data_IF_409201577007
#
_entry.id   IF_409201577007
#
_cell.length_a   1.000
_cell.length_b   1.000
_cell.length_c   1.000
_cell.angle_alpha   90.00
_cell.angle_beta   90.00
_cell.angle_gamma   90.00
#
_symmetry.space_group_name_H-M   'P 1'
#
loop_
_entity.id
_entity.type
_entity.pdbx_description
1 polymer ?
#
# COMPACT_ATOMS: atom_id res chain seq x y z
N UNK A 1 3.80 -9.90 16.88
CA UNK A 1 3.65 -10.32 15.44
C UNK A 1 5.35 -10.02 15.03
N UNK A 2 5.82 -11.38 14.27
CA UNK A 2 6.81 -11.89 13.67
C UNK A 2 7.34 -10.96 12.58
N UNK A 3 8.20 -9.38 13.30
CA UNK A 3 8.69 -8.33 12.04
C UNK A 3 9.85 -8.62 11.07
N UNK A 4 10.37 -10.15 11.45
CA UNK A 4 10.64 -10.84 10.04
C UNK A 4 9.96 -11.09 8.78
N UNK A 5 8.80 -11.31 8.86
CA UNK A 5 8.06 -11.41 7.61
C UNK A 5 7.86 -10.45 6.76
N UNK A 6 8.04 -9.56 7.60
CA UNK A 6 7.26 -8.71 6.95
C UNK A 6 8.70 -7.17 6.79
N UNK A 7 9.77 -7.89 6.74
CA UNK A 7 11.15 -6.96 6.63
C UNK A 7 11.02 -5.93 5.18
N UNK A 8 10.95 -6.65 4.33
CA UNK A 8 10.40 -5.63 3.00
C UNK A 8 9.57 -4.48 3.28
N UNK A 9 8.35 -4.60 3.99
CA UNK A 9 7.80 -3.39 4.04
C UNK A 9 8.15 -2.45 5.17
N UNK A 10 8.90 -2.98 6.06
CA UNK A 10 9.77 -2.00 7.46
C UNK A 10 10.75 -1.24 6.54
N UNK A 11 11.45 -1.62 5.58
CA UNK A 11 12.78 -1.15 5.04
C UNK A 11 12.42 0.44 4.20
N UNK A 12 13.23 1.11 4.54
CA UNK A 12 12.72 2.29 3.42
C UNK A 12 13.89 2.24 2.75
N UNK A 13 13.31 1.26 1.62
CA UNK A 13 13.79 0.85 0.59
C UNK A 13 14.83 -0.07 0.66
N UNK A 14 16.07 0.63 0.35
CA UNK A 14 17.59 0.38 0.23
C UNK A 14 18.28 0.33 1.72
N UNK A 15 17.21 1.41 2.62
CA UNK A 15 18.10 1.05 4.41
C UNK A 15 17.24 0.42 5.39
N UNK A 16 18.59 -0.37 5.80
CA UNK A 16 17.35 -0.85 7.26
C UNK A 16 17.04 0.26 8.25
N UNK A 17 15.75 -0.25 8.28
CA UNK A 17 15.11 0.91 9.50
C UNK A 17 14.86 0.22 10.95
N UNK A 18 15.41 1.04 11.63
CA UNK A 18 15.38 0.50 13.04
C UNK A 18 13.91 1.10 13.51
N UNK A 19 12.97 -0.25 14.06
CA UNK A 19 11.50 0.27 14.73
C UNK A 19 11.54 0.52 15.39
N UNK A 20 11.01 2.36 15.96
CA UNK A 20 10.79 2.65 16.78
C UNK A 20 9.49 1.96 17.90
N UNK A 21 9.15 1.69 19.14
CA UNK A 21 7.98 1.99 19.91
C UNK A 21 6.79 2.24 19.03
N UNK A 22 6.91 3.60 18.77
CA UNK A 22 5.50 4.00 18.27
C UNK A 22 5.23 3.18 16.82
N UNK A 23 6.20 3.20 16.18
CA UNK A 23 5.81 2.29 15.02
C UNK A 23 5.16 0.83 15.02
N UNK A 24 5.96 -0.11 15.93
CA UNK A 24 5.07 -0.91 16.55
C UNK A 24 3.48 -0.81 16.76
N UNK A 25 3.37 0.41 17.48
CA UNK A 25 1.57 0.51 17.79
C UNK A 25 0.54 0.93 16.33
N UNK A 26 1.44 1.14 15.42
CA UNK A 26 1.02 1.66 14.26
C UNK A 26 1.03 0.51 13.32
N UNK A 27 1.64 -0.35 13.52
CA UNK A 27 1.36 -1.70 12.87
C UNK A 27 0.40 -2.67 13.99
N UNK A 28 0.35 -2.41 15.07
CA UNK A 28 -0.35 -3.27 15.58
C UNK A 28 -1.91 -2.86 14.51
N UNK A 29 -2.19 -2.05 14.49
CA UNK A 29 -3.15 -1.33 14.12
C UNK A 29 -3.97 -2.18 13.02
N UNK A 30 -3.14 -2.61 12.24
CA UNK A 30 -3.31 -3.18 10.97
C UNK A 30 -3.84 -4.81 11.05
N UNK A 31 -4.44 -5.25 10.34
CA UNK A 31 -4.39 -6.45 10.09
C UNK A 31 -3.67 -7.33 9.34
N UNK A 32 -2.97 -8.74 9.86
CA UNK A 32 -2.00 -8.70 9.69
C UNK A 32 -1.95 -9.83 8.42
N UNK A 33 -2.77 -9.69 7.76
CA UNK A 33 -3.02 -10.47 6.24
C UNK A 33 -2.47 -8.70 5.51
N UNK A 34 -3.20 -7.93 6.03
CA UNK A 34 -2.59 -6.54 4.86
C UNK A 34 -1.11 -6.41 5.11
N UNK A 35 -0.56 -6.54 5.87
CA UNK A 35 1.22 -6.13 6.20
C UNK A 35 2.01 -7.33 5.46
N UNK A 36 1.57 -8.58 5.41
CA UNK A 36 2.03 -8.98 4.51
C UNK A 36 1.72 -9.02 2.65
N UNK A 37 0.24 -8.90 2.83
CA UNK A 37 0.02 -8.19 1.57
C UNK A 37 1.05 -7.71 0.66
N UNK A 38 1.02 -6.00 1.70
CA UNK A 38 1.89 -5.10 1.24
C UNK A 38 3.08 -5.59 1.01
N UNK A 39 4.19 -6.02 2.18
CA UNK A 39 5.18 -6.53 2.14
C UNK A 39 5.31 -7.01 0.78
N UNK A 40 4.40 -8.18 0.36
CA UNK A 40 4.66 -8.82 -1.14
C UNK A 40 4.46 -7.81 -2.34
N UNK A 41 3.85 -6.74 -2.08
CA UNK A 41 3.82 -5.70 -3.20
C UNK A 41 5.38 -4.71 -3.34
N UNK A 42 5.72 -4.57 -1.97
CA UNK A 42 7.08 -3.87 -1.92
C UNK A 42 8.19 -4.78 -2.42
N UNK A 43 8.43 -6.02 -2.18
CA UNK A 43 8.96 -7.15 -2.43
C UNK A 43 9.05 -6.94 -4.16
N UNK A 44 8.11 -7.28 -4.41
CA UNK A 44 7.57 -6.71 -6.00
C UNK A 44 8.50 -5.76 -7.08
N UNK A 45 8.14 -4.53 -6.47
CA UNK A 45 8.34 -3.28 -6.55
C UNK A 45 10.23 -3.10 -6.64
N UNK A 46 10.69 -3.83 -5.39
CA UNK A 46 12.26 -4.53 -5.44
C UNK A 46 12.67 -5.11 -6.91
N UNK A 47 11.91 -5.76 -6.72
CA UNK A 47 12.01 -6.97 -8.29
C UNK A 47 12.20 -5.86 -9.39
N UNK A 48 11.31 -5.17 -9.48
CA UNK A 48 11.01 -4.45 -10.48
C UNK A 48 11.85 -3.20 -10.58
N UNK A 49 12.47 -2.60 -9.98
CA UNK A 49 13.64 -1.45 -9.57
C UNK A 49 14.68 -1.81 -9.93
N UNK A 50 15.24 -3.25 -9.53
CA UNK A 50 16.63 -3.83 -9.82
C UNK A 50 16.53 -4.45 -10.97
N UNK A 51 15.18 -4.40 -12.17
CA UNK A 51 14.91 -4.96 -13.44
C UNK A 51 15.68 -3.55 -14.44
N UNK A 52 15.02 -2.63 -13.53
CA UNK A 52 15.22 -0.93 -14.51
C UNK A 52 17.09 -1.21 -14.04
N UNK A 53 18.08 -1.71 -13.35
CA UNK A 53 19.07 -1.02 -13.13
C UNK A 53 18.98 -0.26 -11.92
N UNK A 54 18.20 0.18 -10.91
CA UNK A 54 18.01 1.07 -9.98
C UNK A 54 18.32 0.12 -9.19
N UNK A 55 19.24 0.06 -8.26
CA UNK A 55 19.76 -0.87 -7.20
C UNK A 55 19.32 0.10 -5.56
N UNK A 56 19.75 0.98 -5.58
CA UNK A 56 19.49 2.09 -4.16
C UNK A 56 18.46 2.73 -4.88
N UNK A 57 17.52 2.30 -4.20
CA UNK A 57 16.29 3.62 -3.65
C UNK A 57 16.05 4.23 -2.55
N UNK A 58 15.46 5.02 -1.94
CA UNK A 58 14.91 5.65 -0.63
C UNK A 58 13.53 6.17 -1.08
N UNK A 59 12.34 5.45 -0.40
CA UNK A 59 11.22 6.07 -0.55
C UNK A 59 11.52 7.04 0.65
N UNK A 60 10.75 8.49 0.01
CA UNK A 60 9.06 8.00 -1.33
C UNK A 60 9.88 8.38 -2.72
N UNK A 61 9.34 7.72 -3.62
CA UNK A 61 10.21 7.54 -4.93
C UNK A 61 9.69 8.68 -5.76
N UNK A 62 8.82 9.08 -5.48
CA UNK A 62 7.90 11.06 -5.94
C UNK A 62 7.24 11.57 -5.28
N UNK A 63 7.33 12.66 -5.24
CA UNK A 63 6.77 13.38 -4.55
C UNK A 63 5.25 14.08 -4.52
N UNK A 64 4.35 13.36 -5.52
CA UNK A 64 3.07 13.50 -5.96
C UNK A 64 2.16 12.73 -5.14
N UNK A 65 1.85 11.56 -4.59
CA UNK A 65 1.55 10.82 -4.00
C UNK A 65 1.50 10.53 -2.44
N UNK A 66 2.21 12.04 -2.52
CA UNK A 66 3.03 11.70 -0.79
C UNK A 66 1.99 12.38 0.21
N UNK A 67 0.42 13.00 -0.19
CA UNK A 67 -0.58 13.73 0.79
C UNK A 67 -0.44 12.96 1.75
N UNK A 68 -0.77 12.34 2.14
CA UNK A 68 -0.55 11.53 3.72
C UNK A 68 0.14 11.10 4.22
N UNK A 69 1.24 10.57 3.27
CA UNK A 69 3.01 10.18 3.83
C UNK A 69 3.43 11.65 4.00
N UNK A 70 3.60 12.64 3.49
CA UNK A 70 3.98 13.97 3.97
C UNK A 70 3.66 14.33 5.05
N UNK A 71 2.45 14.38 5.50
CA UNK A 71 1.81 14.40 7.16
C UNK A 71 2.57 13.56 8.14
N UNK A 72 2.95 12.09 7.46
CA UNK A 72 3.39 11.11 8.30
C UNK A 72 4.82 11.55 8.69
N UNK A 73 5.52 11.94 7.60
CA UNK A 73 6.90 11.97 7.00
C UNK A 73 7.52 13.41 6.98
N UNK A 74 6.72 14.67 7.46
CA UNK A 74 7.28 15.59 7.27
C UNK A 74 7.77 16.42 6.27
N UNK A 75 7.25 15.90 5.28
CA UNK A 75 7.48 16.69 3.38
C UNK A 75 6.15 17.38 3.03
N UNK A 76 6.47 18.01 1.76
CA UNK A 76 5.37 19.50 1.38
C UNK A 76 4.69 18.81 0.23
N UNK A 77 3.05 18.80 0.45
CA UNK A 77 2.38 18.36 -0.81
C UNK A 77 2.15 19.02 -1.83
N UNK A 78 1.98 18.61 -3.00
CA UNK A 78 1.99 20.05 -4.33
C UNK A 78 0.30 19.90 -4.24
N UNK A 79 0.07 21.52 -3.89
CA UNK A 79 -0.92 21.81 -4.02
C UNK A 79 -1.72 22.39 -5.43
N UNK A 80 -0.64 22.47 -6.18
CA UNK A 80 -1.13 22.69 -7.83
C UNK A 80 -1.45 21.91 -8.38
N UNK A 81 -1.91 20.59 -8.50
CA UNK A 81 -2.90 20.00 -8.91
C UNK A 81 -4.36 19.58 -8.45
N UNK A 82 -3.83 19.77 -6.49
CA UNK A 82 -5.51 19.24 -6.01
C UNK A 82 -6.69 19.58 -6.97
N UNK A 83 -7.42 20.21 -7.68
CA UNK A 83 -8.10 20.86 -8.74
C UNK A 83 -8.74 19.74 -9.71
N UNK A 84 -7.43 19.19 -10.62
CA UNK A 84 -7.76 18.27 -11.23
C UNK A 84 -7.89 16.83 -10.88
N UNK A 85 -7.39 16.91 -9.45
CA UNK A 85 -7.68 15.17 -9.15
C UNK A 85 -8.62 14.86 -8.09
N UNK A 86 -9.21 16.18 -7.83
CA UNK A 86 -10.59 16.37 -7.30
C UNK A 86 -11.39 16.17 -8.45
N UNK A 87 -11.51 16.81 -9.48
CA UNK A 87 -12.43 16.66 -10.49
C UNK A 87 -12.26 15.24 -11.31
N UNK A 88 -11.28 14.76 -11.41
CA UNK A 88 -11.25 13.21 -11.41
C UNK A 88 -12.11 12.49 -11.24
N UNK A 89 -11.29 12.81 -9.48
CA UNK A 89 -12.48 11.57 -8.03
C UNK A 89 -13.88 11.62 -8.37
N UNK A 90 -14.65 12.84 -9.32
CA UNK A 90 -15.76 13.22 -8.88
C UNK A 90 -16.71 12.37 -10.13
N UNK A 91 -15.79 12.36 -11.43
CA UNK A 91 -16.24 11.67 -12.60
C UNK A 91 -16.47 10.08 -12.50
N UNK A 92 -15.24 9.79 -11.65
CA UNK A 92 -14.87 8.23 -11.12
C UNK A 92 -15.88 7.85 -10.67
N UNK A 93 -16.60 8.58 -9.34
CA UNK A 93 -17.83 8.23 -8.43
C UNK A 93 -19.21 8.43 -9.31
N UNK A 94 -19.31 9.08 -9.98
CA UNK A 94 -20.53 9.52 -11.03
C UNK A 94 -20.59 7.70 -12.20
N UNK A 95 -19.38 7.42 -12.55
CA UNK A 95 -19.44 6.60 -13.41
C UNK A 95 -19.86 4.94 -12.69
N UNK A 96 -19.21 5.01 -11.34
CA UNK A 96 -18.90 4.22 -10.58
C UNK A 96 -20.37 3.74 -9.64
N UNK A 97 -21.60 4.70 -9.88
CA UNK A 97 -23.06 5.07 -9.74
C UNK A 97 -24.02 4.35 -10.70
N UNK A 98 -22.97 4.21 -12.25
CA UNK A 98 -23.83 3.76 -13.37
C UNK A 98 -23.86 2.02 -13.28
N UNK A 99 -22.41 1.61 -12.90
CA UNK A 99 -22.23 0.52 -12.42
C UNK A 99 -23.37 -0.35 -11.50
N UNK A 100 -24.36 -1.55 -12.05
CA UNK A 100 -25.11 -2.20 -11.25
C UNK A 100 -24.14 -2.68 -10.22
N UNK A 101 -25.01 -2.75 -8.95
CA UNK A 101 -24.53 -3.51 -7.63
C UNK A 101 -24.11 -4.37 -8.02
N UNK A 102 -23.23 -4.94 -7.81
CA UNK A 102 -22.49 -6.92 -7.93
C UNK A 102 -23.54 -7.42 -6.90
N UNK A 103 -23.56 -8.63 -7.39
CA UNK A 103 -24.44 -10.13 -6.45
C UNK A 103 -23.50 -9.99 -5.50
N UNK A 104 -24.11 -10.33 -4.40
CA UNK A 104 -23.63 -10.28 -3.11
C UNK A 104 -22.60 -11.21 -2.85
N UNK A 105 -21.81 -11.46 -2.48
CA UNK A 105 -20.47 -12.21 -2.80
C UNK A 105 -20.98 -13.33 -1.53
N UNK A 106 -20.94 -14.57 -2.43
CA UNK A 106 -21.64 -16.14 -1.54
C UNK A 106 -21.38 -16.07 -0.37
N UNK A 107 -21.54 -16.74 0.72
CA UNK A 107 -20.94 -17.25 1.71
C UNK A 107 -19.64 -18.14 1.53
N UNK A 108 -18.50 -18.13 1.58
CA UNK A 108 -17.46 -19.24 1.66
C UNK A 108 -17.78 -20.30 2.34
N UNK A 109 -18.03 -21.00 1.68
CA UNK A 109 -18.48 -22.93 2.23
C UNK A 109 -17.03 -23.41 2.60
N UNK A 110 -17.19 -24.44 3.42
CA UNK A 110 -16.50 -25.34 3.89
C UNK A 110 -15.81 -26.40 2.50
N UNK A 111 -16.80 -26.37 1.51
CA UNK A 111 -16.19 -26.99 0.20
C UNK A 111 -15.71 -26.25 -0.90
N UNK A 112 -15.93 -25.08 -0.45
CA UNK A 112 -15.03 -24.25 -1.35
C UNK A 112 -13.52 -24.32 -1.28
N UNK A 113 -13.53 -24.84 0.25
CA UNK A 113 -11.42 -24.52 0.65
C UNK A 113 -11.01 -26.34 0.22
N UNK A 114 -11.83 -27.48 0.03
CA UNK A 114 -11.49 -28.47 -0.22
C UNK A 114 -11.17 -28.29 -1.63
N UNK A 115 -11.52 -27.64 -2.72
CA UNK A 115 -11.43 -27.42 -4.10
C UNK A 115 -10.30 -26.61 -4.06
N UNK A 116 -9.47 -26.08 -2.93
CA UNK A 116 -8.09 -25.29 -3.16
C UNK A 116 -6.93 -26.03 -3.30
N UNK A 117 -7.41 -27.56 -2.64
CA UNK A 117 -6.15 -28.58 -2.63
C UNK A 117 -5.64 -29.67 -3.81
#
# INVERSE_FOLDING_TARGET
>A
MDTKKIQHFIHNGSTNQTLAPPDLRVLDGWKWSTLLGYNTAVKKFEDFKRSTGVTHYKLPITPRTCTPWHTFHDALYPYQTEKQVKLMLKASGRHDATIPKRPEKAPVLIADLADLF
#
